data_IF_676514547982
#
_entry.id   IF_676514547982
#
_cell.length_a   1.000
_cell.length_b   1.000
_cell.length_c   1.000
_cell.angle_alpha   90.00
_cell.angle_beta   90.00
_cell.angle_gamma   90.00
#
_symmetry.space_group_name_H-M   'P 1'
#
loop_
_entity.id
_entity.type
_entity.pdbx_description
1 polymer ?
#
# COMPACT_ATOMS: atom_id res chain seq x y z
N UNK A 1 -35.59 5.80 -36.75
CA UNK A 1 -34.76 6.46 -35.02
C UNK A 1 -35.13 8.19 -35.04
N UNK A 2 -34.92 7.96 -33.84
CA UNK A 2 -34.58 9.60 -33.74
C UNK A 2 -33.68 10.40 -34.10
N UNK A 3 -33.37 11.45 -34.39
CA UNK A 3 -32.07 12.40 -34.89
C UNK A 3 -31.26 11.91 -33.80
N UNK A 4 -30.18 12.31 -34.18
CA UNK A 4 -28.89 12.00 -33.07
C UNK A 4 -28.71 13.14 -31.78
N UNK A 5 -29.46 14.06 -32.54
CA UNK A 5 -29.50 15.64 -31.64
C UNK A 5 -30.70 14.99 -30.35
N UNK A 6 -31.53 14.65 -30.98
CA UNK A 6 -32.44 14.62 -30.13
C UNK A 6 -32.45 13.55 -28.99
N UNK A 7 -31.20 12.24 -29.08
CA UNK A 7 -31.56 11.37 -28.21
C UNK A 7 -30.56 12.08 -27.67
N UNK A 8 -29.35 12.81 -28.03
CA UNK A 8 -28.47 13.58 -26.76
C UNK A 8 -28.69 14.52 -25.90
N UNK A 9 -30.05 15.01 -26.50
CA UNK A 9 -30.98 15.82 -25.44
C UNK A 9 -31.68 15.01 -24.51
N UNK A 10 -31.90 13.68 -24.97
CA UNK A 10 -32.70 13.03 -23.75
C UNK A 10 -32.01 12.11 -22.97
N UNK A 11 -30.32 12.28 -23.38
CA UNK A 11 -29.14 11.96 -22.60
C UNK A 11 -28.93 12.17 -21.35
N UNK A 12 -29.18 13.87 -21.86
CA UNK A 12 -28.49 15.02 -20.74
C UNK A 12 -29.34 14.89 -20.18
N UNK A 13 -30.87 15.21 -20.44
CA UNK A 13 -31.83 14.98 -19.12
C UNK A 13 -32.05 13.91 -18.27
N UNK A 14 -31.72 12.79 -18.83
CA UNK A 14 -31.37 11.39 -17.80
C UNK A 14 -30.40 11.72 -17.07
N UNK A 15 -28.97 11.72 -17.73
CA UNK A 15 -27.92 11.99 -16.89
C UNK A 15 -27.91 13.05 -15.67
N UNK A 16 -28.54 14.48 -16.20
CA UNK A 16 -28.89 15.88 -14.90
C UNK A 16 -30.26 14.84 -14.27
N UNK A 17 -30.98 13.95 -14.55
CA UNK A 17 -31.74 13.49 -12.95
C UNK A 17 -31.33 12.60 -12.57
N UNK A 18 -30.26 12.03 -12.91
CA UNK A 18 -29.33 10.88 -11.78
C UNK A 18 -28.46 11.89 -10.99
N UNK A 19 -28.17 13.10 -11.33
CA UNK A 19 -27.07 14.02 -10.19
C UNK A 19 -28.04 14.29 -8.82
N UNK A 20 -29.40 14.50 -9.33
CA UNK A 20 -30.68 14.98 -8.56
C UNK A 20 -30.77 13.97 -7.46
N UNK A 21 -30.56 12.74 -7.74
CA UNK A 21 -30.83 11.38 -7.15
C UNK A 21 -29.89 10.69 -5.91
N UNK A 22 -28.53 11.58 -6.51
CA UNK A 22 -26.95 10.88 -6.04
C UNK A 22 -26.76 12.00 -4.73
N UNK A 23 -27.53 12.54 -3.80
CA UNK A 23 -27.41 12.48 -2.08
C UNK A 23 -27.11 11.17 -1.81
N UNK A 24 -25.79 11.19 -1.03
CA UNK A 24 -25.37 9.69 -0.50
C UNK A 24 -26.36 10.20 1.34
N UNK A 25 -26.84 8.91 1.74
CA UNK A 25 -27.50 8.84 2.78
C UNK A 25 -29.41 9.37 2.94
N UNK A 26 -30.11 8.52 2.12
CA UNK A 26 -31.46 7.88 3.29
C UNK A 26 -32.02 7.33 2.26
N UNK A 27 -32.07 5.57 3.05
CA UNK A 27 -33.14 4.75 2.93
C UNK A 27 -33.12 3.34 1.41
N UNK A 28 -32.33 2.56 2.16
CA UNK A 28 -33.14 1.02 1.83
C UNK A 28 -34.31 1.04 1.09
N UNK A 29 -34.35 0.80 -0.66
CA UNK A 29 -35.23 -0.14 -1.34
C UNK A 29 -34.40 0.10 -2.67
N UNK A 30 -34.13 -0.51 -3.64
CA UNK A 30 -33.77 -0.86 -4.79
C UNK A 30 -34.52 0.58 -5.57
N UNK A 31 -33.01 1.33 -5.99
CA UNK A 31 -33.22 2.69 -6.58
C UNK A 31 -32.40 2.27 -8.16
N UNK A 32 -33.08 1.33 -9.45
CA UNK A 32 -32.49 1.15 -10.60
C UNK A 32 -31.51 2.02 -10.86
N UNK A 33 -30.64 1.82 -10.81
CA UNK A 33 -29.71 2.14 -11.71
C UNK A 33 -29.83 2.66 -12.79
N UNK A 34 -29.87 4.09 -13.01
CA UNK A 34 -30.68 4.32 -14.86
C UNK A 34 -29.51 3.87 -15.93
N UNK A 35 -28.35 3.58 -15.35
CA UNK A 35 -27.21 3.48 -16.10
C UNK A 35 -26.69 1.83 -16.58
N UNK A 36 -28.19 1.03 -15.83
CA UNK A 36 -27.76 -0.41 -16.16
C UNK A 36 -28.69 -0.16 -17.38
N UNK A 37 -29.61 0.42 -18.43
CA UNK A 37 -29.66 0.47 -19.65
C UNK A 37 -28.49 0.55 -20.37
N UNK A 38 -27.55 1.46 -20.06
CA UNK A 38 -26.30 1.27 -21.18
C UNK A 38 -25.92 -0.66 -20.84
N UNK A 39 -26.05 -0.62 -20.01
CA UNK A 39 -25.19 -2.38 -19.97
C UNK A 39 -25.89 -3.39 -21.00
N UNK A 40 -27.29 -3.33 -21.25
CA UNK A 40 -28.36 -3.69 -21.80
C UNK A 40 -28.44 -3.94 -23.46
N UNK A 41 -27.64 -1.99 -23.82
CA UNK A 41 -27.31 -2.46 -25.50
C UNK A 41 -25.74 -1.53 -25.68
N UNK A 42 -24.76 -2.84 -26.61
CA UNK A 42 -23.68 -2.18 -26.90
C UNK A 42 -23.76 -1.22 -27.85
N UNK A 43 -24.85 -1.10 -28.84
CA UNK A 43 -24.87 -0.24 -30.05
C UNK A 43 -25.18 1.41 -28.92
N UNK A 44 -26.15 1.43 -28.08
CA UNK A 44 -26.41 2.46 -27.06
C UNK A 44 -25.39 3.00 -26.32
N UNK A 45 -24.29 2.04 -25.80
CA UNK A 45 -23.40 1.74 -25.00
C UNK A 45 -22.35 3.22 -25.89
N UNK A 46 -22.36 2.92 -27.27
CA UNK A 46 -21.25 3.46 -27.97
C UNK A 46 -21.06 4.52 -28.58
N UNK A 47 -22.63 4.54 -28.70
CA UNK A 47 -23.02 5.85 -29.19
C UNK A 47 -23.07 7.02 -28.18
N UNK A 48 -23.45 6.68 -26.89
CA UNK A 48 -23.57 7.08 -26.02
C UNK A 48 -22.32 7.93 -24.87
N UNK A 49 -21.67 6.82 -24.80
CA UNK A 49 -20.11 6.56 -23.93
C UNK A 49 -19.36 7.76 -24.87
N UNK A 50 -19.52 7.85 -25.92
CA UNK A 50 -18.65 9.31 -26.22
C UNK A 50 -19.09 10.43 -26.27
N UNK A 51 -19.99 10.59 -25.65
CA UNK A 51 -20.45 11.76 -25.49
C UNK A 51 -20.58 12.23 -24.03
N UNK A 52 -20.57 10.52 -23.12
CA UNK A 52 -20.67 11.10 -21.47
C UNK A 52 -19.20 11.07 -20.85
N UNK A 53 -17.96 11.01 -21.94
CA UNK A 53 -16.83 10.91 -21.57
C UNK A 53 -16.18 11.92 -22.05
N UNK A 54 -16.77 12.68 -23.12
CA UNK A 54 -15.90 13.49 -23.78
C UNK A 54 -15.53 14.61 -23.18
N UNK A 55 -14.14 14.47 -23.07
CA UNK A 55 -12.75 15.41 -22.32
C UNK A 55 -13.27 15.07 -20.88
N UNK A 56 -13.82 14.23 -20.44
CA UNK A 56 -13.94 13.62 -18.79
C UNK A 56 -12.50 13.30 -17.70
N UNK A 57 -12.60 13.65 -16.99
CA UNK A 57 -11.26 12.89 -16.06
C UNK A 57 -11.88 12.29 -14.51
N UNK A 58 -11.02 11.38 -14.86
CA UNK A 58 -11.43 10.88 -13.30
C UNK A 58 -10.35 11.42 -12.50
N UNK A 59 -10.70 11.84 -11.37
CA UNK A 59 -10.03 12.33 -10.43
C UNK A 59 -9.76 11.04 -9.25
N UNK A 60 -8.74 10.73 -8.82
CA UNK A 60 -8.25 9.96 -7.54
C UNK A 60 -7.73 10.98 -7.10
N UNK A 61 -8.62 10.83 -5.64
CA UNK A 61 -7.74 11.35 -4.58
C UNK A 61 -6.90 10.65 -3.73
N UNK A 62 -5.57 10.65 -3.39
CA UNK A 62 -4.80 9.90 -2.37
C UNK A 62 -4.73 10.87 -1.43
N UNK A 63 -5.59 10.82 -0.31
CA UNK A 63 -5.32 11.79 0.70
C UNK A 63 -4.49 11.11 2.01
N UNK A 64 -3.77 12.07 2.39
CA UNK A 64 -2.44 11.68 3.42
C UNK A 64 -3.57 11.18 4.91
N UNK A 65 -4.57 11.57 4.95
CA UNK A 65 -5.35 11.31 6.51
C UNK A 65 -5.99 9.83 6.44
N UNK A 66 -6.02 9.29 7.57
CA UNK A 66 -6.38 8.08 8.09
C UNK A 66 -7.75 8.05 8.13
N UNK A 67 -8.54 7.63 7.01
CA UNK A 67 -10.05 7.37 7.74
C UNK A 67 -10.44 6.01 7.20
N UNK A 68 -10.77 4.85 8.19
CA UNK A 68 -10.87 3.53 8.05
C UNK A 68 -12.38 3.13 7.09
N UNK A 69 -13.02 4.14 6.99
CA UNK A 69 -14.25 3.72 5.80
C UNK A 69 -14.18 3.94 4.07
N UNK A 70 -12.48 5.16 4.61
CA UNK A 70 -12.78 5.60 2.98
C UNK A 70 -10.93 5.37 2.35
N UNK A 71 -10.91 4.37 1.66
CA UNK A 71 -9.96 3.79 1.34
C UNK A 71 -9.46 4.65 0.36
N UNK A 72 -10.21 4.85 -0.60
CA UNK A 72 -9.95 5.70 -1.93
C UNK A 72 -11.05 6.67 -2.29
N UNK A 73 -10.75 7.58 -2.60
CA UNK A 73 -12.04 8.20 -3.19
C UNK A 73 -11.68 8.77 -5.02
N UNK A 74 -12.55 8.35 -5.96
CA UNK A 74 -12.91 8.72 -7.10
C UNK A 74 -13.46 9.52 -7.49
N UNK A 75 -13.32 10.47 -8.19
CA UNK A 75 -14.53 11.44 -8.74
C UNK A 75 -14.41 11.51 -10.28
N UNK A 76 -15.61 11.32 -11.11
CA UNK A 76 -15.54 11.57 -12.55
C UNK A 76 -15.95 12.60 -12.97
N UNK A 77 -15.49 13.70 -13.67
CA UNK A 77 -15.36 15.00 -13.71
C UNK A 77 -15.66 15.37 -15.56
N UNK A 78 -16.41 15.72 -15.38
CA UNK A 78 -16.81 16.46 -17.30
C UNK A 78 -18.14 17.54 -17.35
N UNK A 79 -18.33 17.86 -18.58
CA UNK A 79 -19.05 18.89 -18.27
C UNK A 79 -20.73 18.53 -17.88
N UNK A 80 -20.62 17.46 -17.86
CA UNK A 80 -22.61 17.22 -17.91
C UNK A 80 -22.30 15.55 -16.71
N UNK A 81 -21.30 15.51 -16.26
CA UNK A 81 -20.84 14.27 -15.14
C UNK A 81 -20.00 15.21 -14.03
N UNK A 82 -20.77 15.18 -12.92
CA UNK A 82 -19.60 15.10 -11.59
C UNK A 82 -20.15 14.05 -10.72
N UNK A 83 -19.42 13.38 -10.42
CA UNK A 83 -20.19 12.16 -9.35
C UNK A 83 -18.28 11.58 -8.81
N UNK A 84 -18.81 10.75 -7.37
CA UNK A 84 -17.61 10.99 -6.71
C UNK A 84 -18.17 9.26 -5.95
N UNK A 85 -17.52 8.37 -6.31
CA UNK A 85 -17.54 7.26 -5.45
C UNK A 85 -16.27 7.47 -3.73
N UNK A 86 -17.14 6.68 -2.87
CA UNK A 86 -16.06 6.35 -1.99
C UNK A 86 -15.82 5.05 -2.00
N UNK A 87 -14.64 4.39 -1.86
CA UNK A 87 -14.38 3.15 -2.16
C UNK A 87 -14.02 2.58 -0.95
N UNK A 88 -14.47 1.53 -0.54
CA UNK A 88 -13.81 1.32 1.12
C UNK A 88 -12.72 0.54 1.56
N UNK A 89 -12.38 -0.58 0.65
CA UNK A 89 -11.15 -1.23 1.26
C UNK A 89 -10.66 -2.04 -0.40
N UNK A 90 -9.66 -2.44 -0.89
CA UNK A 90 -9.17 -3.24 -2.37
C UNK A 90 -10.08 -3.65 -2.96
N UNK A 91 -11.09 -4.26 -2.71
CA UNK A 91 -11.88 -5.27 -3.53
C UNK A 91 -12.68 -4.15 -4.20
N UNK A 92 -13.60 -3.16 -3.55
CA UNK A 92 -14.69 -2.54 -3.99
C UNK A 92 -13.39 -1.29 -5.25
N UNK A 93 -12.18 -1.26 -5.10
CA UNK A 93 -11.60 -0.55 -6.17
C UNK A 93 -11.24 -1.78 -6.65
N UNK A 94 -10.22 -2.61 -7.19
CA UNK A 94 -10.74 -3.75 -8.35
C UNK A 94 -11.62 -3.78 -8.76
N UNK A 95 -13.13 -4.06 -8.49
CA UNK A 95 -14.39 -3.77 -9.28
C UNK A 95 -14.47 -2.73 -9.77
N UNK A 96 -14.13 -1.25 -9.41
CA UNK A 96 -14.08 -0.30 -9.84
C UNK A 96 -13.17 -0.23 -11.07
N UNK A 97 -11.61 -0.54 -11.38
CA UNK A 97 -10.81 -0.34 -11.90
C UNK A 97 -11.43 -1.54 -13.36
N UNK A 98 -11.94 -2.78 -12.83
CA UNK A 98 -12.26 -3.56 -13.69
C UNK A 98 -13.61 -3.19 -14.57
N UNK A 99 -14.62 -2.84 -13.45
CA UNK A 99 -15.27 -2.35 -14.95
C UNK A 99 -15.87 -1.06 -15.16
N UNK A 100 -14.72 -0.07 -14.88
CA UNK A 100 -15.07 1.48 -15.43
C UNK A 100 -14.42 1.67 -16.76
N UNK A 101 -14.67 2.40 -17.51
CA UNK A 101 -14.23 2.54 -19.18
C UNK A 101 -13.15 3.40 -19.26
N UNK A 102 -11.75 3.18 -18.08
CA UNK A 102 -10.80 3.88 -18.16
C UNK A 102 -10.01 4.36 -19.67
N UNK A 103 -10.14 3.72 -20.37
CA UNK A 103 -9.70 4.12 -21.32
C UNK A 103 -9.98 5.45 -22.45
N UNK A 104 -11.53 5.31 -21.77
CA UNK A 104 -12.28 6.67 -22.58
C UNK A 104 -11.79 7.97 -22.02
N UNK A 105 -11.40 8.44 -20.49
CA UNK A 105 -11.12 8.79 -19.51
C UNK A 105 -9.61 9.72 -19.43
N UNK A 106 -9.46 10.42 -18.66
CA UNK A 106 -7.88 10.94 -18.61
C UNK A 106 -7.84 10.81 -17.17
N UNK A 107 -7.16 10.20 -16.51
CA UNK A 107 -6.72 10.03 -15.16
C UNK A 107 -5.93 11.10 -14.65
N UNK A 108 -6.56 11.58 -13.53
CA UNK A 108 -5.17 12.55 -12.86
C UNK A 108 -5.71 12.06 -11.56
N UNK A 109 -4.19 11.75 -11.00
CA UNK A 109 -3.84 11.34 -9.46
C UNK A 109 -3.36 12.72 -8.57
N UNK A 110 -4.35 12.97 -7.80
CA UNK A 110 -4.22 14.17 -6.78
C UNK A 110 -3.69 13.28 -5.76
N UNK A 111 -1.61 13.26 -5.30
CA UNK A 111 -1.15 13.23 -4.17
C UNK A 111 -1.12 14.50 -3.28
N UNK A 112 -1.68 14.57 -1.89
CA UNK A 112 -1.37 15.17 -0.92
C UNK A 112 -0.31 15.11 -0.39
N UNK A 113 0.31 16.06 0.17
CA UNK A 113 1.37 16.36 0.81
C UNK A 113 0.92 15.88 2.46
N UNK A 114 1.89 14.85 2.99
CA UNK A 114 1.99 14.70 4.45
C UNK A 114 2.31 15.37 5.59
N UNK A 115 1.49 15.98 6.39
CA UNK A 115 1.31 16.63 7.47
C UNK A 115 2.95 16.18 8.00
N UNK A 116 4.29 16.74 7.77
CA UNK A 116 5.33 16.52 8.85
C UNK A 116 5.40 15.81 10.45
N UNK A 117 4.35 16.27 11.02
CA UNK A 117 3.53 15.98 12.36
C UNK A 117 3.15 15.09 12.89
N UNK A 118 2.49 14.62 11.53
CA UNK A 118 1.59 12.58 11.94
C UNK A 118 2.85 11.75 10.84
N UNK A 119 3.91 11.62 11.07
CA UNK A 119 4.56 10.77 9.85
C UNK A 119 4.39 9.38 8.95
N UNK A 120 3.35 8.80 10.20
CA UNK A 120 2.68 7.92 9.47
C UNK A 120 1.52 7.68 8.05
N UNK A 121 1.00 9.46 8.02
CA UNK A 121 1.20 10.01 6.72
C UNK A 121 1.54 9.29 5.19
N UNK A 122 2.89 9.87 5.19
CA UNK A 122 4.20 9.00 4.19
C UNK A 122 3.43 7.70 4.07
N UNK A 123 3.64 6.98 4.99
CA UNK A 123 3.30 5.43 4.92
C UNK A 123 2.32 5.18 4.35
N UNK A 124 1.01 6.14 4.86
CA UNK A 124 -0.39 5.90 3.95
C UNK A 124 -0.26 6.12 2.49
N UNK A 125 0.64 6.81 2.14
CA UNK A 125 0.19 7.43 0.92
C UNK A 125 1.14 6.32 -0.21
N UNK A 126 2.10 6.14 0.69
CA UNK A 126 2.99 5.28 -0.06
C UNK A 126 2.17 3.65 -0.45
N UNK A 127 1.29 3.06 0.68
CA UNK A 127 0.75 1.97 0.82
C UNK A 127 -0.76 2.24 -0.67
N UNK A 128 -1.40 3.37 -0.39
CA UNK A 128 -2.51 4.47 -1.47
C UNK A 128 -2.25 3.99 -2.69
N UNK A 129 -0.60 4.45 -2.83
CA UNK A 129 0.22 5.01 -4.28
C UNK A 129 0.57 3.50 -4.94
N UNK A 130 1.04 2.63 -3.90
CA UNK A 130 1.03 0.82 -4.66
C UNK A 130 0.25 0.35 -4.83
N UNK A 131 -0.77 0.52 -4.20
CA UNK A 131 -2.11 -0.28 -4.20
C UNK A 131 -2.83 0.16 -6.15
N UNK A 132 -2.76 1.89 -5.57
CA UNK A 132 -3.66 2.07 -7.31
C UNK A 132 -2.66 1.25 -8.33
N UNK A 133 -0.88 1.99 -8.34
CA UNK A 133 -0.05 1.25 -9.33
C UNK A 133 -0.81 -0.03 -9.72
N UNK A 134 -0.56 -1.07 -8.61
CA UNK A 134 -0.72 -2.07 -9.09
C UNK A 134 -2.26 -2.80 -9.90
N UNK A 135 -3.39 -2.16 -9.92
CA UNK A 135 -4.52 -1.70 -10.27
C UNK A 135 -4.14 -1.07 -11.73
N UNK A 136 -3.10 -0.17 -12.01
CA UNK A 136 -2.90 0.32 -13.53
C UNK A 136 -2.25 -0.62 -14.17
N UNK A 137 -1.24 -1.43 -13.61
CA UNK A 137 -0.24 -2.45 -14.16
C UNK A 137 -1.60 -3.19 -15.30
N UNK A 138 -1.77 -3.74 -14.82
CA UNK A 138 -3.13 -5.18 -15.41
C UNK A 138 -3.81 -4.35 -16.86
N UNK A 139 -4.07 -2.82 -16.29
CA UNK A 139 -5.02 -2.26 -17.32
C UNK A 139 -3.84 -1.54 -18.56
N UNK A 140 -2.72 -1.33 -17.97
CA UNK A 140 -1.53 -1.20 -19.14
C UNK A 140 -1.34 -2.38 -20.58
N UNK A 141 -1.21 -3.46 -19.42
CA UNK A 141 -1.13 -4.95 -20.36
C UNK A 141 -2.35 -5.38 -21.33
N UNK A 142 -3.67 -5.06 -20.72
CA UNK A 142 -4.82 -5.58 -21.57
C UNK A 142 -5.22 -4.74 -22.72
N UNK A 143 -4.58 -3.54 -22.15
CA UNK A 143 -5.56 -2.52 -23.84
C UNK A 143 -4.20 -1.86 -24.20
N UNK A 144 -3.10 -2.62 -25.03
CA UNK A 144 -1.81 -1.30 -25.93
C UNK A 144 -2.06 -0.60 -26.25
N UNK A 145 -3.58 -0.71 -26.55
CA UNK A 145 -3.98 0.73 -27.83
C UNK A 145 -4.27 2.24 -27.10
N UNK A 146 -4.96 1.72 -25.94
CA UNK A 146 -5.45 3.45 -24.94
C UNK A 146 -4.69 3.02 -23.56
N UNK A 147 -3.04 3.40 -23.80
CA UNK A 147 -3.13 3.95 -22.22
C UNK A 147 -3.71 4.82 -21.95
N UNK A 148 -4.03 5.02 -20.19
CA UNK A 148 -4.80 6.30 -19.80
C UNK A 148 -3.46 7.16 -19.42
N UNK A 149 -3.93 8.30 -20.18
CA UNK A 149 -2.80 9.71 -20.19
C UNK A 149 -2.91 9.91 -18.16
N UNK A 150 -2.18 9.34 -17.60
CA UNK A 150 -1.96 9.63 -16.35
C UNK A 150 -1.23 11.14 -16.07
N UNK A 151 -1.86 11.88 -15.51
CA UNK A 151 -1.49 13.45 -15.23
C UNK A 151 -1.48 13.32 -13.33
N UNK A 152 0.00 13.60 -12.71
CA UNK A 152 0.19 13.24 -11.17
C UNK A 152 -0.19 15.21 -11.08
N UNK A 153 -1.17 15.12 -10.19
CA UNK A 153 -0.92 15.89 -9.56
C UNK A 153 -0.62 16.42 -7.98
N UNK A 154 0.30 16.97 -8.12
CA UNK A 154 0.94 17.09 -6.70
C UNK A 154 0.03 18.32 -5.94
N UNK A 155 -0.82 18.19 -4.44
CA UNK A 155 -0.88 19.22 -3.44
C UNK A 155 -0.55 19.27 -2.36
N UNK A 156 -0.71 20.47 -1.68
CA UNK A 156 -0.16 20.83 -0.43
C UNK A 156 1.44 21.63 -0.72
N UNK A 157 2.38 21.52 0.55
CA UNK A 157 3.38 22.27 0.29
C UNK A 157 4.40 20.59 0.57
N UNK A 158 4.87 20.57 -0.81
CA UNK A 158 6.00 19.78 -1.02
C UNK A 158 7.54 19.59 -0.38
N UNK A 159 7.80 20.95 -0.43
CA UNK A 159 9.14 21.89 -0.02
C UNK A 159 8.64 22.34 1.37
N UNK A 160 9.83 22.15 2.50
CA UNK A 160 10.56 22.78 3.87
C UNK A 160 10.12 24.44 3.79
N UNK A 161 10.19 24.90 4.28
CA UNK A 161 10.63 26.54 4.04
C UNK A 161 11.87 26.28 5.02
N UNK A 162 11.88 25.34 6.18
CA UNK A 162 12.68 25.31 7.23
C UNK A 162 13.58 24.04 7.04
N UNK A 163 14.95 24.19 7.00
CA UNK A 163 15.46 22.69 6.90
C UNK A 163 14.87 21.53 8.55
N UNK A 164 14.59 19.92 8.90
CA UNK A 164 14.79 19.51 10.12
C UNK A 164 15.77 20.02 10.84
N UNK A 165 15.62 19.65 12.12
CA UNK A 165 16.50 20.05 13.50
C UNK A 165 17.96 19.05 12.96
N UNK A 166 18.08 18.40 12.43
CA UNK A 166 19.00 17.15 12.17
C UNK A 166 19.76 18.22 10.88
N UNK A 167 19.12 18.18 10.02
CA UNK A 167 20.02 19.23 8.81
C UNK A 167 20.32 20.34 9.33
N UNK A 168 20.80 21.21 10.80
CA UNK A 168 21.20 22.00 10.80
C UNK A 168 22.33 22.32 10.33
N UNK A 169 23.14 21.57 10.73
CA UNK A 169 24.50 21.43 10.02
C UNK A 169 25.16 21.43 8.87
N UNK A 170 23.86 21.01 8.28
CA UNK A 170 23.96 20.86 6.50
C UNK A 170 23.14 21.86 5.65
N UNK A 171 22.25 23.15 6.02
CA UNK A 171 21.20 23.14 5.34
C UNK A 171 21.45 23.57 4.29
N UNK A 172 22.92 24.12 3.57
CA UNK A 172 23.24 24.45 2.50
C UNK A 172 22.48 23.53 1.18
N UNK A 173 23.28 22.31 2.14
CA UNK A 173 23.01 20.99 1.39
C UNK A 173 21.81 20.45 1.16
N UNK A 174 20.90 21.06 2.16
CA UNK A 174 19.27 20.70 2.21
C UNK A 174 18.54 21.07 0.82
N UNK A 175 19.32 22.69 0.78
CA UNK A 175 18.51 23.59 -0.45
C UNK A 175 18.92 23.18 -1.75
N UNK A 176 20.75 22.87 -1.62
CA UNK A 176 20.98 22.06 -2.88
C UNK A 176 20.42 21.02 -3.11
N UNK A 177 19.64 20.26 -2.32
CA UNK A 177 18.95 19.20 -2.56
C UNK A 177 17.68 19.39 -2.99
N UNK A 178 17.09 20.38 -3.23
CA UNK A 178 15.42 21.47 -3.44
C UNK A 178 14.81 21.45 -2.26
N UNK A 179 15.22 21.26 -1.29
CA UNK A 179 14.51 21.74 0.38
C UNK A 179 13.44 20.90 0.68
N UNK A 180 12.95 19.55 -0.14
CA UNK A 180 11.74 18.79 -0.48
C UNK A 180 11.48 18.32 1.04
N UNK A 181 10.22 18.42 1.37
CA UNK A 181 9.66 18.00 3.11
C UNK A 181 10.63 16.69 3.26
N UNK A 182 10.62 16.22 4.73
CA UNK A 182 10.83 14.76 5.04
C UNK A 182 10.52 14.85 6.23
N UNK A 183 9.53 13.78 6.28
CA UNK A 183 8.40 13.41 7.42
C UNK A 183 8.97 12.26 8.27
N UNK A 184 10.08 11.94 7.73
CA UNK A 184 10.66 10.41 8.57
C UNK A 184 12.34 10.82 8.48
N UNK A 185 12.78 10.96 9.77
CA UNK A 185 14.17 10.96 9.69
C UNK A 185 15.23 9.84 9.45
N UNK A 186 15.94 9.97 8.54
CA UNK A 186 16.36 8.99 7.97
C UNK A 186 17.34 8.64 8.79
N UNK A 187 18.32 6.98 9.14
CA UNK A 187 18.54 6.62 9.72
C UNK A 187 20.24 7.07 8.55
N UNK A 188 20.32 6.59 7.93
CA UNK A 188 22.04 6.74 6.80
C UNK A 188 21.48 7.35 5.30
N UNK A 189 20.09 7.63 4.59
CA UNK A 189 20.15 8.20 3.33
C UNK A 189 19.17 9.25 3.22
N UNK A 190 19.25 10.47 2.71
CA UNK A 190 18.38 11.73 2.70
C UNK A 190 17.35 11.03 1.72
N UNK A 191 16.22 10.79 2.18
CA UNK A 191 14.74 10.46 1.60
C UNK A 191 13.43 11.45 1.53
N UNK A 192 12.93 12.33 0.62
CA UNK A 192 12.10 13.04 0.75
C UNK A 192 10.91 12.82 0.53
N UNK A 193 9.95 13.05 1.20
CA UNK A 193 8.60 12.57 1.15
C UNK A 193 7.97 12.48 -0.56
N UNK A 194 7.90 13.44 -1.29
CA UNK A 194 8.07 13.56 -2.65
C UNK A 194 8.58 12.60 -3.43
N UNK A 195 9.74 12.44 -3.27
CA UNK A 195 10.21 11.28 -3.72
C UNK A 195 9.77 9.68 -3.48
N UNK A 196 9.46 9.61 -2.74
CA UNK A 196 8.63 8.31 -2.04
C UNK A 196 7.19 8.24 -2.35
N UNK A 197 6.19 9.21 -2.62
CA UNK A 197 5.66 9.53 -3.09
C UNK A 197 5.35 8.96 -5.01
N UNK A 198 5.78 9.31 -5.26
CA UNK A 198 5.81 9.01 -6.71
C UNK A 198 7.07 8.05 -7.53
N UNK A 199 8.04 7.87 -6.68
CA UNK A 199 8.37 6.45 -7.06
C UNK A 199 7.38 5.26 -7.55
N UNK A 200 6.66 4.92 -7.03
CA UNK A 200 5.91 3.82 -7.67
C UNK A 200 5.31 3.85 -8.56
N UNK A 201 5.18 4.81 -9.38
CA UNK A 201 4.68 5.41 -10.74
C UNK A 201 5.83 4.83 -11.66
N UNK A 202 7.15 5.01 -11.08
CA UNK A 202 7.99 4.21 -12.58
C UNK A 202 7.63 2.29 -12.72
N UNK A 203 7.25 2.14 -11.82
CA UNK A 203 6.60 0.61 -12.61
C UNK A 203 5.86 0.29 -13.29
N UNK A 204 5.41 1.51 -13.66
CA UNK A 204 4.35 1.48 -14.57
C UNK A 204 5.22 1.50 -16.38
N UNK A 205 6.45 1.66 -16.32
CA UNK A 205 7.07 2.05 -17.19
C UNK A 205 7.93 1.11 -17.83
N UNK A 206 7.96 -0.35 -16.53
CA UNK A 206 8.58 -1.70 -16.65
C UNK A 206 8.15 -2.56 -17.21
N UNK A 207 6.91 -2.15 -17.24
CA UNK A 207 5.57 -3.34 -17.89
C UNK A 207 5.58 -3.69 -18.86
N UNK A 208 6.25 -4.13 -20.10
CA UNK A 208 5.79 -3.85 -21.44
C UNK A 208 6.08 -5.02 -22.31
N UNK A 209 6.34 -6.38 -21.61
CA UNK A 209 6.03 -7.63 -22.08
C UNK A 209 6.84 -8.59 -21.29
N UNK A 210 6.59 -10.10 -21.18
CA UNK A 210 6.28 -10.76 -19.88
C UNK A 210 7.49 -11.64 -19.19
N UNK A 211 7.24 -11.71 -17.86
CA UNK A 211 8.10 -11.76 -17.16
C UNK A 211 8.89 -13.08 -17.08
N UNK A 212 7.86 -14.41 -18.05
CA UNK A 212 8.86 -15.98 -18.45
C UNK A 212 9.85 -15.04 -19.31
N UNK A 213 10.16 -14.70 -20.49
CA UNK A 213 11.25 -14.07 -21.18
C UNK A 213 12.55 -13.29 -19.96
N UNK A 214 13.49 -14.23 -19.77
CA UNK A 214 14.70 -14.03 -19.44
C UNK A 214 15.25 -12.51 -19.92
N UNK A 215 15.04 -11.51 -18.98
CA UNK A 215 14.82 -9.82 -19.13
C UNK A 215 15.95 -9.61 -19.71
N UNK A 216 15.59 -9.03 -21.74
CA UNK A 216 16.80 -8.41 -22.25
C UNK A 216 16.64 -7.41 -21.82
N UNK A 217 18.05 -7.04 -22.04
CA UNK A 217 18.10 -5.35 -22.46
C UNK A 217 17.32 -4.72 -22.60
N UNK A 218 16.57 -3.23 -21.85
CA UNK A 218 15.14 -2.95 -22.34
C UNK A 218 15.53 -2.30 -23.57
N UNK A 219 14.75 -2.06 -24.45
CA UNK A 219 14.64 -1.71 -25.90
C UNK A 219 15.07 -0.42 -25.66
N UNK A 220 16.29 0.72 -26.51
CA UNK A 220 16.18 1.95 -26.15
C UNK A 220 15.12 2.54 -26.67
N UNK A 221 14.48 2.57 -27.22
CA UNK A 221 13.41 3.84 -26.92
C UNK A 221 12.34 3.28 -25.88
N UNK A 222 12.38 2.25 -25.43
CA UNK A 222 11.70 1.85 -24.01
C UNK A 222 12.31 3.15 -23.05
N UNK A 223 13.92 2.67 -22.92
CA UNK A 223 14.63 3.11 -22.15
C UNK A 223 14.84 4.91 -22.31
N UNK A 224 14.83 5.34 -23.31
CA UNK A 224 14.33 7.10 -23.49
C UNK A 224 13.18 7.28 -23.06
N UNK A 225 12.08 6.37 -23.52
CA UNK A 225 10.92 7.06 -21.99
C UNK A 225 10.57 7.01 -20.72
N UNK A 226 11.40 5.94 -20.61
CA UNK A 226 11.56 5.57 -19.05
C UNK A 226 12.57 6.60 -18.48
N UNK A 227 13.61 7.28 -19.00
CA UNK A 227 14.67 8.33 -18.90
C UNK A 227 13.60 9.74 -18.68
N UNK A 228 12.85 9.62 -19.66
CA UNK A 228 12.25 11.15 -20.10
C UNK A 228 11.28 11.11 -18.98
N UNK A 229 10.34 9.83 -18.38
CA UNK A 229 9.69 9.64 -17.33
C UNK A 229 9.93 10.02 -15.81
N UNK A 230 11.10 9.53 -15.93
CA UNK A 230 12.05 10.19 -14.64
C UNK A 230 12.40 11.17 -14.55
N UNK A 231 12.52 12.33 -15.95
CA UNK A 231 12.81 13.92 -15.92
C UNK A 231 11.61 14.50 -15.23
N UNK A 232 10.56 13.58 -15.72
CA UNK A 232 9.31 14.43 -15.69
C UNK A 232 8.37 14.18 -14.57
N UNK A 233 8.51 13.37 -13.36
CA UNK A 233 8.54 12.96 -12.13
C UNK A 233 8.50 13.65 -11.27
N UNK A 234 9.98 13.78 -11.38
CA UNK A 234 10.63 14.09 -9.70
C UNK A 234 10.57 15.69 -9.72
N UNK A 235 11.25 16.36 -8.72
CA UNK A 235 11.88 17.67 -8.64
C UNK A 235 13.01 17.89 -8.94
N UNK A 236 13.16 18.91 -9.96
CA UNK A 236 14.64 18.82 -11.19
C UNK A 236 15.42 19.46 -10.21
N UNK A 237 15.51 19.98 -8.74
CA UNK A 237 16.49 20.53 -8.38
C UNK A 237 17.22 19.87 -7.41
N UNK A 238 18.16 19.50 -7.54
CA UNK A 238 19.24 18.32 -6.65
C UNK A 238 18.52 17.04 -7.19
N UNK A 239 18.28 16.70 -8.19
CA UNK A 239 17.88 15.47 -8.25
C UNK A 239 18.97 14.43 -8.44
N UNK A 240 20.09 14.62 -9.17
CA UNK A 240 21.68 14.08 -9.17
C UNK A 240 21.87 13.55 -7.84
N UNK A 241 21.67 13.89 -6.57
CA UNK A 241 22.39 13.83 -5.40
C UNK A 241 20.91 12.91 -4.70
N UNK A 242 19.71 12.97 -4.93
CA UNK A 242 18.89 12.28 -4.45
C UNK A 242 18.80 11.20 -5.11
N UNK A 243 18.47 10.90 -6.40
CA UNK A 243 18.24 10.38 -7.27
C UNK A 243 19.37 9.32 -7.84
N UNK A 244 20.39 9.90 -7.71
CA UNK A 244 21.76 9.49 -8.51
C UNK A 244 22.13 8.19 -9.12
N UNK A 245 21.54 7.06 -8.45
CA UNK A 245 21.57 5.51 -8.43
C UNK A 245 20.83 5.33 -9.90
N UNK A 246 19.29 6.05 -9.82
CA UNK A 246 18.44 6.20 -10.64
C UNK A 246 18.97 6.44 -12.02
N UNK A 247 19.42 7.77 -11.87
CA UNK A 247 20.00 8.48 -12.78
C UNK A 247 21.14 8.02 -14.11
N UNK A 248 21.95 7.03 -12.63
CA UNK A 248 22.85 6.67 -13.48
C UNK A 248 22.66 5.31 -14.07
N UNK A 249 21.37 4.70 -14.24
CA UNK A 249 21.34 3.33 -14.73
C UNK A 249 21.83 2.96 -16.38
N UNK A 250 21.70 2.29 -16.87
CA UNK A 250 21.50 1.97 -18.16
C UNK A 250 20.48 0.97 -18.83
N UNK A 251 20.23 0.47 -20.37
CA UNK A 251 19.25 -0.17 -20.11
C UNK A 251 19.21 -1.42 -19.74
N UNK A 252 20.08 -2.15 -19.69
CA UNK A 252 20.84 -3.11 -18.82
C UNK A 252 20.40 -3.71 -17.13
N UNK A 253 20.60 -2.57 -16.58
CA UNK A 253 20.28 -2.32 -15.32
C UNK A 253 19.20 -1.86 -14.32
N UNK A 254 18.29 -1.03 -15.78
CA UNK A 254 17.03 0.18 -15.32
C UNK A 254 15.91 -1.03 -14.29
N UNK A 255 15.82 -1.64 -15.23
CA UNK A 255 14.85 -2.77 -14.13
C UNK A 255 15.28 -3.28 -12.62
N UNK A 256 16.15 -3.60 -12.45
CA UNK A 256 17.26 -3.95 -11.05
C UNK A 256 17.26 -3.09 -10.36
N UNK A 257 17.65 -1.66 -11.31
CA UNK A 257 17.74 -0.26 -10.30
C UNK A 257 16.22 0.02 -9.81
N UNK A 258 15.34 0.34 -10.24
CA UNK A 258 13.89 0.47 -10.07
C UNK A 258 13.61 -0.41 -9.09
N UNK A 259 13.36 -1.86 -9.34
CA UNK A 259 13.18 -2.48 -8.61
C UNK A 259 13.99 -2.57 -6.79
N UNK A 260 15.15 -2.00 -7.13
CA UNK A 260 15.79 -2.08 -5.61
C UNK A 260 15.41 -0.83 -5.41
N UNK A 261 15.69 0.02 -5.90
CA UNK A 261 14.84 1.40 -5.37
C UNK A 261 13.70 1.75 -4.37
N UNK A 262 12.09 0.56 -5.19
CA UNK A 262 11.40 0.38 -4.50
C UNK A 262 11.15 -0.23 -3.42
N UNK A 263 12.38 -1.69 -3.46
CA UNK A 263 12.35 -2.34 -2.39
C UNK A 263 13.09 -1.62 -0.93
N UNK A 264 13.82 -0.42 -1.43
CA UNK A 264 14.48 0.06 -0.83
C UNK A 264 13.45 0.93 0.75
N UNK A 265 12.64 1.75 -0.15
CA UNK A 265 11.68 2.20 0.02
C UNK A 265 10.66 1.57 0.82
N UNK A 266 10.47 0.38 0.15
CA UNK A 266 9.25 -0.28 1.10
C UNK A 266 10.03 -0.67 2.47
N UNK A 267 11.01 -1.42 2.29
CA UNK A 267 12.06 -1.72 3.79
C UNK A 267 12.03 -0.45 4.28
N UNK A 268 12.49 0.98 3.93
CA UNK A 268 12.37 1.84 5.18
C UNK A 268 11.12 2.38 5.66
N UNK A 269 10.10 2.15 4.93
CA UNK A 269 8.77 2.23 5.59
C UNK A 269 8.27 1.56 6.74
N UNK A 270 8.28 -0.07 5.86
CA UNK A 270 8.40 -1.10 6.80
C UNK A 270 8.85 -0.82 8.08
N UNK A 271 9.97 -0.61 8.42
CA UNK A 271 10.66 -0.50 9.22
C UNK A 271 10.83 0.58 10.24
N UNK A 272 10.89 1.73 9.50
CA UNK A 272 10.18 2.53 10.36
C UNK A 272 8.99 2.72 11.16
N UNK A 273 7.63 2.48 10.07
CA UNK A 273 6.38 2.26 10.99
C UNK A 273 6.31 1.51 12.70
N UNK A 274 7.09 0.81 12.29
CA UNK A 274 7.07 0.00 14.16
C UNK A 274 7.40 0.99 15.32
N UNK A 275 8.37 2.66 14.93
CA UNK A 275 9.12 3.46 15.37
C UNK A 275 8.04 4.77 15.61
N UNK A 276 6.93 4.98 14.47
CA UNK A 276 6.87 6.02 14.00
C UNK A 276 5.34 6.84 15.14
N UNK A 277 5.90 8.27 15.61
CA UNK A 277 5.02 8.75 15.87
C UNK A 277 3.74 8.85 15.30
N UNK A 278 2.93 9.45 15.69
CA UNK A 278 1.35 9.91 15.20
C UNK A 278 0.34 9.07 15.10
N UNK A 279 -1.32 9.44 14.97
CA UNK A 279 -2.49 8.57 15.37
C UNK A 279 -2.47 7.95 13.72
N UNK A 280 -2.01 8.34 12.56
CA UNK A 280 -1.87 7.48 11.47
C UNK A 280 -0.74 5.75 11.65
N UNK A 281 0.28 6.41 12.53
CA UNK A 281 1.28 5.44 12.19
C UNK A 281 0.67 4.45 13.67
N UNK A 282 -0.11 4.71 14.23
CA UNK A 282 -0.31 3.71 15.19
C UNK A 282 -1.70 2.51 14.84
N UNK A 283 -2.55 3.44 13.89
CA UNK A 283 -3.61 2.63 13.34
C UNK A 283 -2.86 1.94 12.25
N UNK A 284 -1.92 2.61 11.11
CA UNK A 284 -1.17 1.16 10.21
C UNK A 284 -0.98 0.31 11.14
N UNK A 285 0.34 0.07 12.43
CA UNK A 285 0.32 -0.62 12.95
C UNK A 285 -0.50 -1.66 13.95
N UNK A 286 -2.11 -1.46 13.75
CA UNK A 286 -3.21 -1.84 14.09
C UNK A 286 -3.59 -2.76 13.25
N UNK A 287 -3.44 -2.16 11.84
CA UNK A 287 -4.46 -2.54 10.29
C UNK A 287 -3.56 -4.11 9.82
N UNK A 288 -2.27 -3.41 10.31
CA UNK A 288 -0.99 -4.41 9.64
C UNK A 288 -0.99 -5.82 10.82
N UNK A 289 -1.59 -5.62 11.85
CA UNK A 289 -1.82 -6.56 12.77
C UNK A 289 -2.69 -7.82 12.97
N UNK A 290 -4.09 -6.78 12.80
CA UNK A 290 -4.94 -7.54 12.73
C UNK A 290 -5.32 -8.12 11.24
N UNK A 291 -5.04 -7.91 9.82
CA UNK A 291 -4.68 -8.38 8.79
C UNK A 291 -3.07 -9.38 8.79
N UNK A 292 -2.48 -9.32 9.84
CA UNK A 292 -1.57 -10.71 9.68
C UNK A 292 -1.57 -11.80 8.69
N UNK A 293 -2.93 -12.63 9.49
CA UNK A 293 -3.75 -13.63 8.97
C UNK A 293 -4.91 -13.79 8.67
N UNK A 294 -5.05 -13.09 6.95
CA UNK A 294 -6.38 -12.82 6.47
C UNK A 294 -7.44 -13.57 6.81
N UNK A 295 -6.80 -15.09 6.48
CA UNK A 295 -8.02 -16.10 6.57
C UNK A 295 -8.38 -16.48 8.00
N UNK A 296 -7.67 -15.97 8.94
CA UNK A 296 -8.18 -16.30 10.52
C UNK A 296 -7.68 -17.97 10.90
N UNK A 297 -6.85 -18.79 9.70
CA UNK A 297 -6.85 -20.12 10.68
C UNK A 297 -5.96 -20.93 9.94
N UNK A 298 -5.57 -20.11 8.60
CA UNK A 298 -4.56 -21.09 7.90
C UNK A 298 -3.63 -20.67 8.89
N UNK A 299 -3.10 -19.77 9.27
CA UNK A 299 -1.54 -19.11 10.16
C UNK A 299 -0.45 -18.60 8.82
N UNK A 300 -1.10 -18.25 7.36
CA UNK A 300 -0.37 -17.90 6.36
C UNK A 300 -0.65 -16.30 6.57
N UNK A 301 0.69 -16.03 6.16
CA UNK A 301 1.00 -14.38 5.87
C UNK A 301 1.00 -14.18 4.71
N UNK A 302 0.10 -13.30 3.95
CA UNK A 302 0.70 -12.27 2.84
C UNK A 302 1.68 -11.45 3.13
N UNK A 303 1.62 -10.71 3.72
CA UNK A 303 2.54 -10.07 4.23
C UNK A 303 4.12 -10.63 4.59
N UNK A 304 3.67 -11.95 5.09
CA UNK A 304 5.57 -12.66 5.74
C UNK A 304 6.02 -13.41 4.03
N UNK A 305 4.40 -13.94 3.11
CA UNK A 305 5.34 -14.08 2.04
C UNK A 305 6.01 -13.20 1.05
N UNK A 306 5.28 -11.60 0.96
CA UNK A 306 5.86 -10.12 0.50
C UNK A 306 7.03 -10.35 1.04
N UNK A 307 7.60 -10.36 2.57
CA UNK A 307 8.63 -9.86 2.82
C UNK A 307 9.45 -11.18 2.34
N UNK A 308 9.39 -12.25 2.35
CA UNK A 308 10.15 -13.40 1.86
C UNK A 308 10.53 -12.89 0.26
N UNK A 309 9.53 -12.89 -0.49
CA UNK A 309 9.96 -12.63 -1.76
C UNK A 309 10.86 -11.53 -2.16
N UNK A 310 10.98 -10.13 -1.27
CA UNK A 310 11.89 -9.00 -1.16
C UNK A 310 12.83 -9.44 -0.77
N UNK A 311 12.92 -10.26 0.13
CA UNK A 311 14.25 -10.86 0.86
C UNK A 311 15.32 -11.86 -0.60
N UNK A 312 14.73 -12.44 -1.30
CA UNK A 312 15.12 -13.07 -2.08
C UNK A 312 15.42 -12.22 -3.61
N UNK A 313 14.48 -11.35 -4.25
CA UNK A 313 14.68 -10.53 -4.90
C UNK A 313 15.97 -9.29 -4.75
N UNK A 314 15.70 -8.68 -3.25
CA UNK A 314 16.66 -8.11 -3.11
C UNK A 314 17.50 -7.78 -1.52
N UNK A 315 18.56 -8.98 -1.27
CA UNK A 315 19.13 -9.22 -0.07
C UNK A 315 19.49 -8.43 0.96
N UNK A 316 20.73 -7.42 -0.38
CA UNK A 316 21.62 -6.29 -0.07
C UNK A 316 20.47 -4.95 0.84
N UNK A 317 19.31 -4.92 -0.06
CA UNK A 317 18.08 -3.78 0.83
C UNK A 317 18.14 -4.22 2.28
N UNK A 318 17.90 -5.49 2.61
CA UNK A 318 17.64 -5.98 3.87
C UNK A 318 18.56 -5.86 4.62
N UNK A 319 19.73 -6.44 4.49
CA UNK A 319 20.62 -6.91 5.17
C UNK A 319 21.23 -4.86 5.64
N UNK A 320 20.78 -4.05 5.05
CA UNK A 320 21.64 -2.34 4.89
C UNK A 320 20.18 -1.71 6.01
N UNK A 321 18.94 -2.45 5.69
CA UNK A 321 17.79 -1.78 6.48
C UNK A 321 17.26 -2.42 7.59
N UNK A 322 17.58 -3.31 7.35
CA UNK A 322 16.88 -4.51 8.61
C UNK A 322 17.96 -5.68 9.40
N UNK A 323 19.26 -5.28 9.54
CA UNK A 323 20.40 -6.07 9.16
C UNK A 323 20.26 -7.33 10.40
N UNK A 324 19.92 -8.42 10.03
CA UNK A 324 19.80 -9.84 10.53
C UNK A 324 18.22 -9.93 10.98
N UNK A 325 17.49 -9.14 9.79
CA UNK A 325 16.06 -9.34 10.42
C UNK A 325 15.71 -8.51 11.93
N UNK A 326 16.64 -8.00 12.69
CA UNK A 326 16.34 -7.48 14.24
C UNK A 326 14.94 -6.94 14.02
N UNK A 327 14.49 -6.25 13.42
CA UNK A 327 12.80 -5.26 13.62
C UNK A 327 12.32 -6.09 13.60
N UNK A 328 11.88 -6.49 11.93
CA UNK A 328 11.18 -7.76 11.49
C UNK A 328 10.91 -8.96 12.92
N UNK A 329 12.05 -9.49 13.14
CA UNK A 329 11.72 -10.42 14.05
C UNK A 329 10.83 -9.85 15.87
N UNK A 330 11.81 -8.67 15.94
CA UNK A 330 11.01 -7.63 17.19
C UNK A 330 9.61 -7.37 16.80
N UNK A 331 9.22 -7.43 15.66
CA UNK A 331 7.56 -7.01 15.35
C UNK A 331 6.99 -7.92 15.43
N UNK A 332 7.46 -8.99 14.80
CA UNK A 332 6.99 -10.48 15.15
C UNK A 332 6.90 -11.29 16.63
N UNK A 333 7.45 -11.01 17.26
CA UNK A 333 7.78 -11.26 18.83
C UNK A 333 6.60 -10.17 19.28
N UNK A 334 6.42 -9.11 19.20
CA UNK A 334 5.24 -7.99 19.53
C UNK A 334 4.22 -8.44 19.00
N UNK A 335 4.11 -9.00 18.13
CA UNK A 335 2.65 -9.49 16.88
C UNK A 335 1.92 -10.42 18.51
N UNK A 336 2.77 -11.85 18.55
CA UNK A 336 2.29 -12.63 19.23
C UNK A 336 2.37 -12.25 21.10
N UNK A 337 3.21 -11.70 21.41
CA UNK A 337 2.78 -11.16 22.52
C UNK A 337 1.58 -10.64 23.02
N UNK A 338 1.02 -9.72 21.65
CA UNK A 338 0.13 -8.40 21.99
C UNK A 338 -1.47 -9.70 22.01
N UNK A 339 -0.91 -10.73 20.33
CA UNK A 339 -2.42 -11.53 20.73
C UNK A 339 -2.67 -12.25 21.80
N UNK A 340 -1.35 -12.50 22.75
CA UNK A 340 -1.64 -13.29 23.76
C UNK A 340 -2.10 -12.80 24.86
N UNK A 341 -1.72 -11.58 25.08
CA UNK A 341 -2.46 -10.22 26.22
C UNK A 341 -3.82 -10.40 25.69
N UNK A 342 -4.42 -10.11 24.37
CA UNK A 342 -5.67 -10.32 24.11
C UNK A 342 -6.28 -11.50 24.90
N UNK A 343 -6.04 -12.44 24.55
CA UNK A 343 -6.49 -13.78 25.02
C UNK A 343 -6.63 -13.82 25.94
N UNK A 344 -5.84 -13.97 27.02
CA UNK A 344 -5.48 -13.97 28.25
C UNK A 344 -6.20 -13.35 29.38
N UNK A 345 -6.77 -11.93 28.51
CA UNK A 345 -7.66 -10.83 29.54
C UNK A 345 -9.19 -11.92 29.09
N UNK A 346 -9.44 -11.82 28.05
CA UNK A 346 -10.78 -12.28 27.29
C UNK A 346 -11.32 -13.99 28.12
N UNK A 347 -10.14 -14.42 28.20
CA UNK A 347 -10.69 -16.03 28.47
C UNK A 347 -10.58 -15.93 30.32
N UNK A 348 -10.39 -15.40 31.14
CA UNK A 348 -10.03 -15.27 32.28
C UNK A 348 -9.17 -16.31 32.85
N UNK A 349 -8.71 -17.01 32.22
CA UNK A 349 -7.59 -17.87 32.64
C UNK A 349 -7.18 -17.64 34.21
N UNK A 350 -7.53 -18.95 35.21
CA UNK A 350 -7.03 -18.66 36.61
C UNK A 350 -5.57 -18.53 36.75
N UNK A 351 -4.53 -19.38 35.90
CA UNK A 351 -3.31 -18.95 35.53
C UNK A 351 -3.44 -17.89 34.57
N UNK A 352 -3.23 -16.51 34.50
CA UNK A 352 -3.35 -15.33 33.84
C UNK A 352 -2.30 -15.51 32.45
N UNK A 353 -1.74 -16.81 31.98
CA UNK A 353 -0.60 -16.75 31.50
C UNK A 353 -0.84 -17.69 30.30
N UNK A 354 -1.44 -18.72 30.40
CA UNK A 354 -2.64 -19.84 29.70
C UNK A 354 -1.09 -20.02 28.26
N UNK A 355 0.10 -20.19 28.09
CA UNK A 355 0.98 -20.20 27.25
C UNK A 355 1.20 -21.38 26.43
N UNK A 356 0.63 -22.51 26.83
CA UNK A 356 0.28 -23.78 26.17
C UNK A 356 -1.65 -24.10 26.27
N UNK A 357 -1.98 -23.21 26.11
CA UNK A 357 -3.91 -23.49 25.85
C UNK A 357 -3.69 -23.28 24.67
N UNK A 358 -4.02 -24.57 23.99
CA UNK A 358 -4.46 -24.43 22.69
C UNK A 358 -5.38 -23.43 21.88
N UNK A 359 -6.56 -23.34 22.32
CA UNK A 359 -7.69 -22.21 22.04
C UNK A 359 -6.68 -21.00 21.65
N UNK A 360 -5.86 -20.25 22.13
CA UNK A 360 -4.97 -18.93 21.73
C UNK A 360 -4.77 -19.05 20.49
N UNK A 361 -4.23 -20.60 20.03
CA UNK A 361 -3.67 -20.35 18.85
C UNK A 361 -4.46 -20.77 17.64
N UNK A 362 -5.87 -21.20 17.83
CA UNK A 362 -6.43 -21.78 16.94
C UNK A 362 -7.48 -20.65 15.85
N UNK A 363 -7.09 -19.64 16.59
CA UNK A 363 -8.02 -18.73 15.54
C UNK A 363 -7.72 -17.25 15.71
N UNK A 364 -7.42 -16.85 14.61
CA UNK A 364 -6.97 -15.04 14.57
C UNK A 364 -8.29 -14.32 14.22
N UNK A 365 -8.37 -13.74 15.66
CA UNK A 365 -9.77 -12.70 15.51
C UNK A 365 -8.99 -11.56 14.90
N UNK A 366 -9.30 -10.73 13.60
CA UNK A 366 -8.94 -9.40 13.37
C UNK A 366 -10.01 -8.64 14.08
N UNK A 367 -11.44 -8.70 14.03
CA UNK A 367 -12.25 -7.78 14.86
C UNK A 367 -11.77 -7.43 16.38
N UNK A 368 -11.44 -8.45 17.03
CA UNK A 368 -10.82 -8.30 18.54
C UNK A 368 -9.29 -7.52 18.37
N UNK A 369 -8.21 -7.27 17.52
CA UNK A 369 -7.54 -6.21 17.44
C UNK A 369 -7.99 -4.91 17.29
N UNK A 370 -9.14 -4.13 16.54
CA UNK A 370 -9.80 -2.96 16.34
C UNK A 370 -10.52 -2.75 17.57
N UNK A 371 -11.12 -3.43 18.63
CA UNK A 371 -12.11 -3.60 20.10
C UNK A 371 -11.09 -3.50 21.01
N UNK A 372 -9.47 -4.32 21.18
CA UNK A 372 -8.66 -3.98 22.28
C UNK A 372 -7.84 -3.23 21.84
N UNK A 373 -7.57 -2.07 21.22
CA UNK A 373 -7.16 -1.30 20.25
C UNK A 373 -7.37 0.11 19.68
N UNK A 374 -8.93 0.34 20.28
CA UNK A 374 -9.66 1.40 19.43
C UNK A 374 -8.71 2.78 19.00
N UNK A 375 -7.45 3.02 19.29
CA UNK A 375 -6.81 4.11 19.40
C UNK A 375 -5.50 3.91 18.18
N UNK A 376 -5.43 2.33 17.76
CA UNK A 376 -4.14 2.10 17.44
C UNK A 376 -3.16 1.17 18.79
N UNK A 377 -2.00 0.57 18.12
CA UNK A 377 -1.08 0.05 18.43
C UNK A 377 -0.46 1.21 18.61
N UNK A 378 0.58 1.20 20.05
CA UNK A 378 1.38 2.49 19.93
C UNK A 378 2.90 1.66 19.39
N UNK A 379 4.00 2.38 19.74
CA UNK A 379 5.30 2.17 19.41
C UNK A 379 5.54 0.79 19.76
N UNK A 380 6.39 0.08 18.75
CA UNK A 380 6.75 -1.47 19.56
C UNK A 380 7.19 -1.27 20.88
N UNK A 381 8.45 -0.09 20.85
CA UNK A 381 9.20 -0.29 22.18
C UNK A 381 8.40 0.28 23.12
N UNK A 382 7.58 1.04 22.98
CA UNK A 382 6.36 1.31 24.16
C UNK A 382 5.32 0.42 24.44
N UNK A 383 5.67 -0.50 23.68
CA UNK A 383 4.26 -1.89 23.87
C UNK A 383 5.13 -3.25 24.58
N UNK A 384 6.73 -3.31 24.30
CA UNK A 384 7.57 -4.14 25.31
C UNK A 384 7.77 -3.12 26.27
N UNK A 385 7.87 -2.10 26.77
CA UNK A 385 7.83 -1.33 28.04
C UNK A 385 6.27 -1.53 28.97
N UNK A 386 5.27 -1.20 27.85
CA UNK A 386 4.24 -1.81 29.02
C UNK A 386 3.41 -3.10 29.37
N UNK A 387 3.87 -3.95 28.21
CA UNK A 387 4.33 -5.73 28.34
C UNK A 387 4.84 -5.77 30.24
N UNK A 388 6.32 -5.29 30.51
CA UNK A 388 7.13 -5.16 31.35
C UNK A 388 6.76 -4.70 32.42
N UNK A 389 5.72 -3.96 32.25
CA UNK A 389 5.23 -3.19 33.55
C UNK A 389 4.13 -3.58 33.83
N UNK A 390 3.41 -4.86 32.99
CA UNK A 390 2.01 -5.76 33.61
C UNK A 390 2.67 -6.53 33.69
N UNK A 391 3.88 -7.05 34.54
CA UNK A 391 5.03 -8.27 35.02
C UNK A 391 5.13 -9.11 34.18
N UNK A 392 4.85 -9.00 32.93
CA UNK A 392 5.42 -9.84 31.90
C UNK A 392 7.19 -10.01 31.68
N UNK A 393 7.75 -10.40 32.57
CA UNK A 393 8.87 -10.69 32.44
C UNK A 393 9.50 -11.36 31.49
N UNK A 394 10.45 -10.90 30.88
CA UNK A 394 11.52 -11.06 29.67
C UNK A 394 11.53 -12.63 29.42
N UNK A 395 11.48 -13.30 30.37
CA UNK A 395 12.07 -15.03 30.67
C UNK A 395 10.60 -15.11 30.32
N UNK A 396 9.54 -14.63 30.75
CA UNK A 396 8.00 -15.03 30.11
C UNK A 396 7.69 -14.55 29.08
N UNK A 397 7.97 -13.77 28.27
CA UNK A 397 7.57 -13.12 26.92
C UNK A 397 8.30 -14.32 26.08
N UNK A 398 9.91 -14.20 26.51
CA UNK A 398 10.62 -15.68 25.71
C UNK A 398 9.51 -16.77 25.52
N UNK A 399 9.49 -17.40 27.15
CA UNK A 399 8.68 -18.70 26.82
C UNK A 399 7.36 -18.45 26.15
N UNK A 400 6.25 -17.59 25.94
CA UNK A 400 4.92 -17.38 25.11
C UNK A 400 5.83 -17.82 23.64
N UNK A 401 7.11 -16.84 23.30
CA UNK A 401 7.31 -16.75 21.68
C UNK A 401 7.63 -18.17 21.66
N UNK A 402 7.96 -18.78 22.25
CA UNK A 402 8.78 -20.16 22.04
C UNK A 402 7.40 -21.41 21.72
N UNK A 403 6.95 -21.51 22.92
CA UNK A 403 5.37 -21.97 23.06
C UNK A 403 5.03 -21.70 21.19
N UNK A 404 4.73 -20.46 21.09
CA UNK A 404 4.02 -20.20 19.68
C UNK A 404 4.90 -21.01 18.43
N UNK A 405 5.88 -20.66 18.72
CA UNK A 405 6.90 -21.56 17.76
C UNK A 405 6.74 -22.85 17.62
N UNK A 406 6.78 -23.56 18.76
CA UNK A 406 7.07 -25.07 19.01
C UNK A 406 5.30 -25.79 18.33
N UNK A 407 4.22 -24.88 18.40
CA UNK A 407 2.90 -24.87 18.24
C UNK A 407 3.11 -24.93 16.76
N UNK A 408 3.18 -23.83 16.04
CA UNK A 408 3.41 -23.58 14.38
C UNK A 408 4.16 -24.67 14.08
N UNK A 409 5.26 -25.45 14.82
CA UNK A 409 6.21 -25.86 13.96
C UNK A 409 5.17 -27.68 14.05
N UNK A 410 4.41 -28.13 15.52
CA UNK A 410 3.98 -29.11 15.19
C UNK A 410 2.91 -29.37 14.63
N UNK A 411 2.03 -27.86 14.12
CA UNK A 411 0.58 -27.71 13.10
C UNK A 411 1.45 -28.48 11.70
N UNK A 412 2.14 -27.40 11.45
CA UNK A 412 2.98 -27.78 10.08
C UNK A 412 3.22 -29.23 9.72
N UNK A 413 3.80 -30.25 10.49
CA UNK A 413 4.56 -31.16 10.33
C UNK A 413 3.12 -32.50 9.94
N UNK A 414 2.01 -31.85 10.72
CA UNK A 414 0.67 -32.20 10.39
C UNK A 414 0.42 -32.16 9.20
N UNK A 415 0.30 -30.80 8.63
CA UNK A 415 0.21 -30.81 7.23
C UNK A 415 0.91 -31.09 6.46
N UNK A 416 1.84 -31.19 6.25
CA UNK A 416 3.00 -32.37 5.48
C UNK A 416 2.60 -33.78 5.57
N UNK A 417 2.55 -34.39 7.10
CA UNK A 417 1.79 -35.54 7.18
C UNK A 417 0.11 -36.00 6.04
N UNK A 418 -0.18 -34.90 5.77
CA UNK A 418 -0.87 -34.96 5.05
C UNK A 418 -1.33 -34.94 3.49
N UNK A 419 -0.60 -34.03 3.06
CA UNK A 419 -0.11 -33.38 2.35
C UNK A 419 1.24 -34.47 1.02
N UNK A 420 0.68 -35.83 0.74
CA UNK A 420 1.95 -36.46 0.10
C UNK A 420 2.12 -35.47 -1.31
N UNK A 421 3.22 -35.26 -1.56
CA UNK A 421 3.26 -34.80 -2.57
C UNK A 421 4.24 -33.22 -2.92
N UNK A 422 5.45 -33.31 -2.94
CA UNK A 422 6.28 -32.16 -3.90
C UNK A 422 5.88 -30.64 -3.29
N UNK A 423 7.34 -30.40 -3.55
CA UNK A 423 8.02 -28.65 -3.24
C UNK A 423 7.61 -27.70 -2.55
N UNK A 424 7.50 -27.74 -1.23
CA UNK A 424 8.07 -26.69 -0.90
C UNK A 424 9.45 -26.97 0.47
N UNK A 425 10.38 -26.87 -0.18
CA UNK A 425 11.83 -27.15 0.67
C UNK A 425 12.21 -25.11 1.06
N UNK A 426 11.42 -24.64 1.52
CA UNK A 426 12.35 -23.72 2.38
C UNK A 426 11.68 -22.91 3.80
N UNK A 427 11.80 -23.55 4.34
CA UNK A 427 11.94 -23.35 6.05
C UNK A 427 13.15 -21.88 6.37
N UNK A 428 13.13 -21.12 5.16
CA UNK A 428 13.94 -19.72 5.85
C UNK A 428 13.74 -19.18 7.02
N UNK A 429 11.85 -18.63 6.75
CA UNK A 429 11.82 -17.67 7.77
C UNK A 429 12.12 -18.30 9.04
N UNK A 430 11.57 -19.59 9.14
CA UNK A 430 11.46 -20.47 10.55
C UNK A 430 13.35 -20.60 11.32
N UNK A 431 14.01 -20.55 10.54
CA UNK A 431 15.67 -20.58 10.62
C UNK A 431 16.14 -19.08 11.26
N UNK A 432 15.24 -18.45 10.53
CA UNK A 432 15.86 -16.93 10.74
C UNK A 432 15.42 -16.09 12.52
N UNK A 433 13.90 -16.90 12.32
CA UNK A 433 13.13 -16.50 14.23
C UNK A 433 14.35 -17.30 15.28
N UNK A 434 15.29 -17.97 14.70
CA UNK A 434 16.59 -18.53 15.85
C UNK A 434 17.46 -17.92 15.51
N UNK A 435 17.70 -16.15 14.83
CA UNK A 435 19.64 -16.25 15.19
C UNK A 435 18.92 -14.59 15.47
N UNK A 436 19.01 -14.75 17.08
CA UNK A 436 18.95 -13.34 17.60
C UNK A 436 19.18 -13.13 19.04
N UNK A 437 19.76 -14.49 19.65
CA UNK A 437 20.26 -14.38 20.87
C UNK A 437 21.31 -15.41 21.22
#
# INVERSE_FOLDING_TARGET
MLPIEIRLIIWEYLISSIHTQSSPLKDSSQKDNPLSILSTSRYLYNEISSHLFNKSAQIISLDAEYHPKEWMIIQLKSRTVDVQWTLKNREDAEMHFQNFPNSKTTLKVHIYSPDPTDPGQLVLIWQKVNALVDFLIPMKLLIPMTQPNIELVIKGSWNSTEPPAYWRRNRDLFYEMGGLQQSIEPMFKYRCDYDIAVLPFLRLELWNEDPAANIPAMPDDEFDILHWRLMSLFEQTGIERRLGRLFSMTQDTAVIEIKSALAEANMFLETSLDELPGRTACLLRLERFQNWFEDGTSWKSLYETELRDQLCACPWVTMDTDPWLYRSNERYINLILLHHAMHARRSKLPDAYGVYHQTIYEKWDSAMWSEEFPDGIPRLGDVQRSLRRKNWSEAFQYKITHAYVDWLAQRRAKQIESEESKESKCPFIHRSTLWGH
#
